data_IF_014599534995
#
_entry.id   IF_014599534995
#
_cell.length_a   1.000
_cell.length_b   1.000
_cell.length_c   1.000
_cell.angle_alpha   90.00
_cell.angle_beta   90.00
_cell.angle_gamma   90.00
#
_symmetry.space_group_name_H-M   'P 1'
#
loop_
_entity.id
_entity.type
_entity.pdbx_description
1 polymer ?
#
# COMPACT_ATOMS: atom_id res chain seq x y z
N UNK A 1 -11.52 30.56 -25.13
CA UNK A 1 -12.52 30.50 -23.58
C UNK A 1 -11.66 30.25 -22.33
N UNK A 2 -11.50 31.30 -21.52
CA UNK A 2 -10.72 31.32 -20.05
C UNK A 2 -11.55 29.96 -19.70
N UNK A 3 -10.70 28.97 -19.17
CA UNK A 3 -11.29 27.82 -17.98
C UNK A 3 -10.85 28.33 -16.84
N UNK A 4 -11.69 29.08 -16.14
CA UNK A 4 -11.52 29.37 -14.68
C UNK A 4 -10.15 28.07 -13.52
N UNK A 5 -9.30 28.96 -13.59
CA UNK A 5 -8.49 27.88 -13.08
C UNK A 5 -8.95 28.11 -11.39
N UNK A 6 -9.72 28.44 -10.52
CA UNK A 6 -9.94 28.51 -9.04
C UNK A 6 -10.35 27.79 -8.69
N UNK A 7 -11.25 26.87 -8.77
CA UNK A 7 -11.93 25.81 -8.23
C UNK A 7 -10.73 24.67 -7.53
N UNK A 8 -9.51 24.92 -8.45
CA UNK A 8 -9.20 23.82 -8.28
C UNK A 8 -7.98 23.24 -6.78
N UNK A 9 -7.78 24.67 -6.07
CA UNK A 9 -6.72 24.93 -4.86
C UNK A 9 -7.50 24.22 -4.04
N UNK A 10 -8.45 23.71 -3.57
CA UNK A 10 -8.85 23.61 -2.16
C UNK A 10 -9.32 21.87 -1.85
N UNK A 11 -9.22 21.35 -2.96
CA UNK A 11 -9.78 19.80 -2.86
C UNK A 11 -8.16 19.19 -2.96
N UNK A 12 -7.44 19.87 -2.91
CA UNK A 12 -6.17 18.63 -2.95
C UNK A 12 -4.99 18.38 -1.32
N UNK A 13 -6.08 18.48 -0.47
CA UNK A 13 -5.28 18.28 0.71
C UNK A 13 -5.77 17.13 1.78
N UNK A 14 -6.84 16.07 1.14
CA UNK A 14 -7.30 15.07 1.93
C UNK A 14 -7.74 14.25 0.92
N UNK A 15 -6.79 12.84 0.46
CA UNK A 15 -7.81 11.88 -0.16
C UNK A 15 -8.94 11.15 0.72
N UNK A 16 -9.88 11.51 0.37
CA UNK A 16 -11.16 10.79 1.47
C UNK A 16 -11.45 9.06 1.04
N UNK A 17 -11.34 8.82 2.35
CA UNK A 17 -11.01 7.12 2.32
C UNK A 17 -12.42 6.91 1.96
N UNK A 18 -12.97 6.88 0.64
CA UNK A 18 -14.34 6.14 -0.01
C UNK A 18 -14.49 5.54 -0.88
N UNK A 19 -15.15 4.82 -1.54
CA UNK A 19 -15.55 4.13 -2.91
C UNK A 19 -15.90 5.58 -3.78
N UNK A 20 -16.57 5.85 -3.38
CA UNK A 20 -17.26 7.48 -4.15
C UNK A 20 -15.99 8.32 -4.42
N UNK A 21 -14.88 8.62 -3.73
CA UNK A 21 -14.19 9.53 -3.86
C UNK A 21 -13.30 8.66 -4.92
N UNK A 22 -13.12 7.44 -4.81
CA UNK A 22 -11.81 6.81 -5.37
C UNK A 22 -12.67 6.46 -6.85
N UNK A 23 -14.20 6.56 -7.17
CA UNK A 23 -14.23 6.39 -8.64
C UNK A 23 -14.36 8.12 -9.10
N UNK A 24 -14.53 8.75 -7.80
CA UNK A 24 -14.71 10.50 -8.97
C UNK A 24 -13.21 10.77 -9.18
N UNK A 25 -12.48 10.10 -8.48
CA UNK A 25 -10.94 10.27 -8.77
C UNK A 25 -10.40 10.00 -10.39
N UNK A 26 -10.99 8.27 -10.38
CA UNK A 26 -10.45 7.74 -11.75
C UNK A 26 -11.86 8.31 -12.71
N UNK A 27 -12.88 9.10 -12.84
CA UNK A 27 -13.47 9.54 -13.93
C UNK A 27 -12.56 10.75 -14.26
N UNK A 28 -12.14 11.53 -13.14
CA UNK A 28 -11.49 12.21 -13.12
C UNK A 28 -9.89 12.54 -14.21
N UNK A 29 -9.32 11.38 -13.72
CA UNK A 29 -8.30 10.80 -14.47
C UNK A 29 -8.39 10.57 -16.21
N UNK A 30 -9.38 9.49 -16.20
CA UNK A 30 -9.63 8.77 -17.87
C UNK A 30 -8.86 9.29 -18.72
N UNK A 31 -9.59 10.48 -18.78
CA UNK A 31 -8.69 11.64 -19.93
C UNK A 31 -7.47 11.31 -20.42
N UNK A 32 -6.54 11.17 -19.63
CA UNK A 32 -5.01 11.54 -19.69
C UNK A 32 -4.25 9.90 -19.64
N UNK A 33 -5.31 9.04 -18.98
CA UNK A 33 -4.90 6.98 -19.34
C UNK A 33 -4.04 6.70 -19.87
N UNK A 34 -4.08 7.67 -21.25
CA UNK A 34 -3.40 7.38 -22.92
C UNK A 34 -2.17 7.80 -22.87
N UNK A 35 -1.90 8.23 -24.11
CA UNK A 35 -0.36 8.41 -24.22
C UNK A 35 -0.16 10.01 -23.57
N UNK A 36 -1.35 10.89 -22.77
CA UNK A 36 -0.77 12.30 -21.73
C UNK A 36 -0.32 11.35 -20.89
N UNK A 37 -0.41 10.36 -20.08
CA UNK A 37 -0.04 9.14 -18.75
C UNK A 37 1.40 9.01 -19.18
N UNK A 38 1.31 7.85 -20.72
CA UNK A 38 3.03 8.07 -21.21
C UNK A 38 3.86 8.80 -20.97
N UNK A 39 3.08 9.81 -21.06
CA UNK A 39 4.12 11.16 -21.50
C UNK A 39 5.36 11.73 -20.19
N UNK A 40 3.69 11.12 -19.32
CA UNK A 40 4.00 12.66 -18.18
C UNK A 40 4.27 11.92 -16.85
N UNK A 41 4.00 10.42 -16.83
CA UNK A 41 4.20 9.93 -15.44
C UNK A 41 5.36 9.64 -14.83
N UNK A 42 6.32 9.86 -15.48
CA UNK A 42 7.50 10.12 -14.44
C UNK A 42 8.39 11.41 -14.06
N UNK A 43 7.14 12.43 -14.21
CA UNK A 43 7.49 13.59 -13.55
C UNK A 43 6.87 13.81 -12.43
N UNK A 44 8.15 14.27 -11.56
CA UNK A 44 7.81 14.69 -10.13
C UNK A 44 7.42 15.79 -9.84
N UNK A 45 5.98 16.74 -9.82
CA UNK A 45 5.03 18.00 -9.90
C UNK A 45 5.45 18.50 -8.53
N UNK A 46 5.86 17.75 -7.59
CA UNK A 46 5.63 18.12 -6.19
C UNK A 46 4.52 18.73 -5.45
N UNK A 47 4.49 18.52 -4.20
CA UNK A 47 3.61 18.50 -3.71
C UNK A 47 2.25 19.22 -3.75
N UNK A 48 0.63 18.25 -3.55
CA UNK A 48 -0.06 19.02 -4.27
C UNK A 48 -0.48 18.92 -5.46
N UNK A 49 0.88 18.49 -6.63
CA UNK A 49 0.67 19.07 -8.02
C UNK A 49 0.64 17.37 -8.72
N UNK A 50 0.33 16.34 -8.26
CA UNK A 50 -0.13 14.91 -8.75
C UNK A 50 -0.75 15.17 -9.91
N UNK A 51 -1.43 15.55 -10.40
CA UNK A 51 -2.57 15.82 -11.34
C UNK A 51 -1.95 15.08 -12.69
N UNK A 52 -0.81 14.32 -13.29
CA UNK A 52 -0.55 13.79 -14.52
C UNK A 52 -0.23 12.38 -14.41
N UNK A 53 -0.54 12.05 -12.86
CA UNK A 53 -1.12 10.40 -12.06
C UNK A 53 -2.28 10.23 -11.62
N UNK A 54 -2.70 9.27 -11.70
CA UNK A 54 -4.28 8.63 -11.30
C UNK A 54 -4.30 8.83 -9.85
N UNK A 55 -3.51 8.72 -8.31
CA UNK A 55 -3.72 8.54 -7.09
C UNK A 55 -4.49 7.64 -6.95
N UNK A 56 -4.73 6.70 -8.05
CA UNK A 56 -5.54 5.53 -7.35
C UNK A 56 -5.41 4.39 -6.29
N UNK A 57 -3.91 4.58 -5.96
CA UNK A 57 -3.43 3.34 -5.20
C UNK A 57 -3.66 3.46 -3.73
N UNK A 58 -4.47 4.20 -3.24
CA UNK A 58 -4.70 3.69 -2.03
C UNK A 58 -6.31 3.28 -1.91
N UNK A 59 -6.90 3.52 -3.13
CA UNK A 59 -8.04 3.25 -3.70
C UNK A 59 -8.28 1.73 -3.97
N UNK A 60 -7.47 1.16 -4.77
CA UNK A 60 -6.64 -0.52 -5.33
C UNK A 60 -6.23 -1.18 -4.56
N UNK A 61 -5.36 -0.67 -3.45
CA UNK A 61 -4.87 -1.42 -2.13
C UNK A 61 -5.73 -2.12 -1.46
N UNK A 62 -6.79 -1.32 -1.27
CA UNK A 62 -8.06 -1.67 -0.58
C UNK A 62 -9.42 -2.35 -1.25
N UNK A 63 -9.08 -2.44 -2.43
CA UNK A 63 -10.07 -2.56 -3.45
C UNK A 63 -11.39 -1.64 -2.99
N UNK A 64 -11.53 -0.96 -2.34
CA UNK A 64 -12.35 0.30 -2.70
C UNK A 64 -12.92 0.36 -4.21
N UNK A 65 -11.68 0.39 -4.79
CA UNK A 65 -12.23 0.58 -6.61
C UNK A 65 -11.25 -0.64 -6.44
N UNK A 66 -12.00 -1.67 -7.81
CA UNK A 66 -10.91 -2.56 -8.46
C UNK A 66 -10.20 -2.79 -9.76
N UNK A 67 -9.25 -3.27 -9.70
CA UNK A 67 -8.32 -3.47 -11.01
C UNK A 67 -9.39 -3.37 -12.69
N UNK A 68 -9.98 -4.41 -11.77
CA UNK A 68 -11.08 -4.49 -13.09
C UNK A 68 -12.07 -3.42 -13.20
N UNK A 69 -12.60 -2.62 -12.16
CA UNK A 69 -13.55 -1.23 -12.96
C UNK A 69 -11.95 -0.21 -13.46
N UNK A 70 -11.32 -0.27 -13.04
CA UNK A 70 -10.38 0.82 -13.41
C UNK A 70 -9.91 0.55 -15.07
N UNK A 71 -9.71 -0.78 -15.25
CA UNK A 71 -8.95 -1.13 -16.66
C UNK A 71 -10.46 -1.11 -17.79
N UNK A 72 -11.53 -1.39 -17.19
CA UNK A 72 -13.01 -1.77 -17.87
C UNK A 72 -13.14 -0.14 -18.34
N UNK A 73 -13.29 1.14 -17.00
CA UNK A 73 -13.15 2.74 -17.61
C UNK A 73 -12.31 2.84 -18.38
N UNK A 74 -11.10 2.48 -18.44
CA UNK A 74 -10.02 3.33 -19.60
C UNK A 74 -10.27 2.41 -20.51
N UNK A 75 -10.28 1.67 -21.12
CA UNK A 75 -10.57 0.89 -22.32
C UNK A 75 -11.82 1.67 -23.10
N UNK A 76 -12.78 1.87 -22.16
CA UNK A 76 -14.18 2.74 -23.17
C UNK A 76 -13.17 3.85 -23.58
N UNK A 77 -12.25 4.73 -22.81
CA UNK A 77 -12.11 6.06 -23.58
C UNK A 77 -10.40 5.82 -24.78
N UNK A 78 -9.79 4.86 -24.22
CA UNK A 78 -8.07 4.59 -24.94
C UNK A 78 -8.12 3.62 -25.63
N UNK A 79 -7.40 3.15 -26.67
CA UNK A 79 -7.20 2.19 -27.17
C UNK A 79 -6.34 1.32 -26.56
N UNK A 80 -5.91 0.01 -26.33
CA UNK A 80 -5.28 -0.77 -25.96
C UNK A 80 -3.71 -0.48 -25.62
N UNK A 81 -3.41 -0.04 -27.25
CA UNK A 81 -2.10 0.79 -27.24
C UNK A 81 -1.75 1.88 -26.39
N UNK A 82 -2.53 2.98 -26.51
CA UNK A 82 -2.44 4.62 -26.13
C UNK A 82 -2.29 3.94 -24.66
N UNK A 83 -3.11 3.42 -23.63
CA UNK A 83 -3.28 2.66 -22.48
C UNK A 83 -2.37 2.26 -21.91
N UNK A 84 -1.63 1.23 -23.04
CA UNK A 84 -0.72 0.31 -22.53
C UNK A 84 0.53 0.77 -21.36
N UNK A 85 0.82 1.86 -21.20
CA UNK A 85 1.90 2.01 -19.93
C UNK A 85 0.91 2.38 -18.59
N UNK A 86 -0.73 2.78 -18.90
CA UNK A 86 -1.01 2.75 -17.40
C UNK A 86 -1.93 1.49 -16.97
N UNK A 87 -2.13 0.66 -18.36
CA UNK A 87 -2.75 -0.90 -17.46
C UNK A 87 -1.50 -1.17 -16.96
N UNK A 88 -0.18 -1.53 -17.62
CA UNK A 88 0.96 -1.74 -16.98
C UNK A 88 1.28 -1.95 -15.79
N UNK A 89 0.75 -0.26 -15.05
CA UNK A 89 1.00 -0.08 -13.54
C UNK A 89 -0.09 -0.87 -12.55
N UNK A 90 -1.02 -0.88 -13.43
CA UNK A 90 -2.08 -1.53 -12.60
C UNK A 90 -1.83 -2.93 -12.11
N UNK A 91 -1.11 -3.82 -13.47
CA UNK A 91 -0.95 -5.13 -13.40
C UNK A 91 0.24 -5.01 -12.79
N UNK A 92 1.31 -4.34 -12.42
CA UNK A 92 1.96 -4.33 -11.48
C UNK A 92 1.86 -4.98 -9.86
N UNK A 93 1.14 -4.65 -9.62
CA UNK A 93 0.11 -4.19 -8.10
C UNK A 93 0.17 -6.19 -7.90
N UNK A 94 -0.93 -6.50 -8.83
CA UNK A 94 -1.19 -8.04 -8.82
C UNK A 94 0.23 -8.71 -9.07
N UNK A 95 1.18 -8.28 -10.10
CA UNK A 95 2.40 -9.26 -10.89
C UNK A 95 3.29 -9.26 -9.07
N UNK A 96 3.39 -8.24 -8.41
CA UNK A 96 3.81 -8.34 -6.84
C UNK A 96 3.11 -9.26 -5.90
N UNK A 97 2.39 -8.88 -6.00
CA UNK A 97 1.06 -9.61 -5.00
C UNK A 97 1.57 -11.40 -4.76
N UNK A 98 1.49 -11.78 -6.31
CA UNK A 98 1.19 -12.87 -6.67
C UNK A 98 3.01 -12.92 -6.53
N UNK A 99 3.86 -12.53 -6.85
CA UNK A 99 5.42 -13.30 -6.74
C UNK A 99 5.57 -13.16 -5.01
N UNK A 100 5.12 -12.39 -4.26
CA UNK A 100 5.04 -12.64 -2.84
C UNK A 100 4.60 -13.91 -2.42
N UNK A 101 3.59 -14.03 -2.56
CA UNK A 101 2.46 -15.76 -2.35
C UNK A 101 3.15 -16.66 -2.91
N UNK A 102 3.99 -16.66 -4.17
CA UNK A 102 4.78 -17.76 -4.46
C UNK A 102 5.88 -17.87 -3.35
N UNK A 103 6.30 -17.34 -2.70
CA UNK A 103 7.35 -17.06 -1.68
C UNK A 103 7.25 -16.21 -0.11
N UNK A 104 6.17 -16.92 0.66
CA UNK A 104 6.14 -16.61 1.83
C UNK A 104 6.83 -16.52 2.99
N UNK A 105 8.14 -16.84 2.68
CA UNK A 105 8.82 -17.11 4.07
C UNK A 105 9.64 -16.01 3.47
N UNK A 106 9.87 -14.89 2.32
CA UNK A 106 10.61 -13.87 2.33
C UNK A 106 9.32 -12.88 3.05
N UNK A 107 8.99 -12.74 3.47
CA UNK A 107 7.98 -11.81 4.22
C UNK A 107 8.70 -11.82 5.58
N UNK A 108 7.95 -13.35 6.02
CA UNK A 108 8.76 -13.77 7.34
C UNK A 108 10.30 -13.10 7.66
N UNK A 109 11.46 -13.52 6.70
CA UNK A 109 12.72 -12.85 6.96
C UNK A 109 12.63 -11.56 6.71
N UNK A 110 11.87 -10.78 5.61
CA UNK A 110 12.00 -9.24 5.95
C UNK A 110 11.84 -8.84 7.16
N UNK A 111 10.33 -9.88 7.64
CA UNK A 111 10.36 -8.84 9.26
C UNK A 111 10.97 -9.31 10.29
N UNK A 112 11.86 -10.21 10.74
CA UNK A 112 13.14 -10.48 11.15
C UNK A 112 14.08 -9.41 11.10
N UNK A 113 14.76 -10.01 9.34
CA UNK A 113 15.80 -8.79 8.98
C UNK A 113 14.95 -7.58 10.00
N UNK A 114 14.35 -6.85 10.02
CA UNK A 114 13.92 -5.51 10.07
C UNK A 114 13.67 -5.55 11.24
N UNK A 115 13.53 -6.06 12.39
CA UNK A 115 13.59 -6.27 14.01
C UNK A 115 15.54 -6.30 14.02
N UNK A 116 15.97 -6.86 13.69
CA UNK A 116 17.71 -7.04 13.68
C UNK A 116 18.17 -5.71 13.17
N UNK A 117 17.79 -5.11 12.44
CA UNK A 117 18.14 -3.82 11.62
C UNK A 117 18.21 -2.86 12.49
N UNK A 118 16.99 -2.43 13.10
CA UNK A 118 16.19 -1.58 13.83
C UNK A 118 17.26 -1.85 15.83
N UNK A 119 17.31 -3.11 16.26
CA UNK A 119 17.97 -3.03 17.14
C UNK A 119 19.24 -2.22 16.91
N UNK A 120 20.49 -3.41 15.59
CA UNK A 120 21.22 -2.66 15.20
C UNK A 120 21.80 -1.31 15.34
N UNK A 121 20.72 -0.47 14.35
CA UNK A 121 21.13 0.93 14.35
C UNK A 121 20.56 1.43 15.65
N UNK A 122 19.45 1.09 16.80
CA UNK A 122 19.50 1.53 18.12
C UNK A 122 20.72 1.83 18.83
N UNK A 123 21.41 0.33 18.92
CA UNK A 123 22.55 0.26 19.64
C UNK A 123 24.10 1.30 19.12
N UNK A 124 24.10 1.49 17.82
CA UNK A 124 24.77 2.28 17.28
C UNK A 124 24.91 4.06 17.33
N UNK A 125 25.42 4.62 18.31
CA UNK A 125 25.16 6.18 18.55
C UNK A 125 24.80 7.07 17.07
N UNK A 126 26.20 6.47 15.74
CA UNK A 126 25.73 7.07 14.80
C UNK A 126 24.84 6.69 13.44
N UNK A 127 24.88 5.72 13.47
CA UNK A 127 23.57 4.95 12.86
C UNK A 127 22.34 5.26 13.48
N UNK A 128 22.11 5.61 14.82
CA UNK A 128 20.95 6.35 14.87
C UNK A 128 20.90 7.44 14.71
N UNK A 129 21.78 8.18 14.89
CA UNK A 129 21.63 10.03 14.69
C UNK A 129 21.36 10.18 12.74
N UNK A 130 21.95 9.06 11.85
CA UNK A 130 22.09 9.21 10.69
C UNK A 130 20.72 8.79 10.03
N UNK A 131 19.51 7.71 11.25
CA UNK A 131 18.42 7.36 10.90
C UNK A 131 17.21 8.28 11.27
N UNK A 132 17.51 9.16 12.32
CA UNK A 132 17.21 10.01 12.91
C UNK A 132 16.55 11.13 12.15
N UNK A 133 17.93 11.57 11.52
CA UNK A 133 18.13 12.75 10.63
C UNK A 133 17.30 12.59 9.70
N UNK A 134 17.36 11.20 8.77
CA UNK A 134 16.75 10.74 8.20
C UNK A 134 15.37 11.14 7.69
N UNK A 135 14.69 9.92 8.80
CA UNK A 135 13.17 10.39 9.16
C UNK A 135 12.58 11.22 9.62
N UNK A 136 13.26 12.44 9.76
CA UNK A 136 13.32 14.04 10.27
C UNK A 136 13.30 14.95 9.30
N UNK A 137 13.57 14.44 8.49
CA UNK A 137 13.89 15.76 6.61
C UNK A 137 15.03 16.21 7.13
N UNK A 138 15.94 15.91 8.23
CA UNK A 138 17.22 17.42 8.40
C UNK A 138 18.39 16.51 8.10
N UNK A 139 18.70 16.08 6.88
CA UNK A 139 19.82 15.27 5.57
C UNK A 139 20.14 16.81 4.76
N UNK A 140 21.67 16.58 4.32
CA UNK A 140 21.94 17.64 3.93
C UNK A 140 21.00 17.52 2.68
N UNK A 141 20.31 16.74 2.12
CA UNK A 141 19.82 16.07 0.54
C UNK A 141 18.28 16.49 0.64
N UNK A 142 18.21 18.25 -0.07
CA UNK A 142 16.72 18.98 0.24
C UNK A 142 15.38 18.59 -0.46
N UNK A 143 15.80 17.25 -1.60
CA UNK A 143 14.78 16.62 -2.44
C UNK A 143 14.46 15.68 -1.22
N UNK A 144 15.49 14.88 -0.96
CA UNK A 144 15.05 14.00 -0.12
C UNK A 144 14.16 14.31 1.40
N UNK A 145 14.42 15.48 1.74
CA UNK A 145 14.16 16.23 3.16
C UNK A 145 12.26 16.57 2.96
N UNK A 146 12.25 16.95 1.27
CA UNK A 146 10.79 17.35 1.11
C UNK A 146 10.23 15.98 0.91
N UNK A 147 10.59 15.28 0.48
CA UNK A 147 9.54 13.89 0.07
C UNK A 147 10.10 13.16 1.56
N UNK A 148 10.03 13.58 2.43
CA UNK A 148 10.09 12.77 3.72
C UNK A 148 8.86 13.93 4.20
N UNK A 149 9.09 14.87 4.32
CA UNK A 149 7.75 16.20 4.55
C UNK A 149 6.28 15.53 3.91
N UNK A 150 5.96 15.65 2.31
CA UNK A 150 5.37 15.10 2.05
C UNK A 150 4.51 13.88 2.23
N UNK A 151 5.16 12.90 2.35
CA UNK A 151 5.07 11.80 2.60
C UNK A 151 4.65 11.22 4.56
N UNK A 152 5.24 12.49 5.58
CA UNK A 152 4.63 12.56 6.32
C UNK A 152 3.05 13.14 6.29
N UNK A 153 2.67 14.20 5.65
CA UNK A 153 2.06 15.02 5.33
C UNK A 153 0.62 14.85 5.07
N UNK A 154 0.99 14.12 3.66
CA UNK A 154 0.28 13.51 2.71
C UNK A 154 -0.28 12.20 2.81
N UNK A 155 0.90 10.84 3.29
CA UNK A 155 0.44 10.01 3.21
C UNK A 155 1.34 9.41 1.87
N UNK A 156 1.64 10.05 0.66
CA UNK A 156 1.33 9.83 -0.53
C UNK A 156 3.13 10.38 -0.98
N UNK A 157 3.96 9.47 -2.10
CA UNK A 157 4.76 10.24 -2.80
C UNK A 157 4.31 9.67 -3.94
N UNK A 158 4.96 10.44 -5.33
CA UNK A 158 5.21 9.95 -6.74
C UNK A 158 6.30 8.54 -7.00
N UNK A 159 5.73 7.93 -7.65
CA UNK A 159 6.47 6.98 -7.94
C UNK A 159 7.79 7.21 -8.44
N UNK A 160 8.09 7.77 -8.85
CA UNK A 160 9.39 8.14 -8.90
C UNK A 160 10.15 8.81 -8.04
N UNK A 161 9.69 9.55 -7.59
CA UNK A 161 10.32 9.50 -5.82
C UNK A 161 10.43 8.60 -5.07
N UNK A 162 9.42 7.77 -4.96
CA UNK A 162 10.04 6.76 -3.98
C UNK A 162 11.18 5.95 -4.59
N UNK A 163 11.56 5.74 -5.86
CA UNK A 163 12.63 5.17 -6.44
C UNK A 163 13.88 6.04 -5.75
N UNK A 164 14.30 7.17 -5.66
CA UNK A 164 15.08 8.49 -5.64
C UNK A 164 15.02 7.99 -4.44
N UNK A 165 13.74 8.37 -3.00
CA UNK A 165 14.13 8.26 -2.01
C UNK A 165 14.50 6.82 -1.20
N UNK A 166 13.87 5.42 -2.26
CA UNK A 166 14.93 4.56 -1.44
C UNK A 166 16.48 4.73 -1.88
N UNK A 167 16.80 4.85 -3.33
CA UNK A 167 18.18 4.42 -3.86
C UNK A 167 19.05 5.77 -2.52
N UNK A 168 18.71 6.91 -2.51
CA UNK A 168 19.44 8.00 -1.65
C UNK A 168 19.39 7.33 -0.29
N UNK A 169 18.39 6.52 0.38
CA UNK A 169 18.35 6.10 1.77
C UNK A 169 19.52 4.92 1.83
N UNK A 170 19.91 4.00 0.73
CA UNK A 170 20.32 2.82 0.96
C UNK A 170 21.74 3.34 0.46
N UNK A 171 22.26 3.81 -0.76
CA UNK A 171 23.14 4.08 -0.86
C UNK A 171 24.23 5.39 -0.80
N UNK A 172 23.47 6.43 -0.07
CA UNK A 172 24.08 7.92 -0.13
C UNK A 172 23.83 7.86 1.34
N UNK A 173 22.83 7.57 1.84
CA UNK A 173 22.64 7.63 3.70
C UNK A 173 23.26 6.43 4.34
N UNK A 174 23.71 5.25 3.55
CA UNK A 174 24.05 3.63 4.02
C UNK A 174 23.27 3.67 5.11
N UNK A 175 21.95 3.92 4.86
CA UNK A 175 20.62 2.66 5.87
C UNK A 175 20.43 1.76 5.69
N UNK A 176 20.20 1.11 6.77
CA UNK A 176 19.39 -0.89 6.01
C UNK A 176 17.74 -0.28 5.19
N UNK A 177 17.77 -1.48 4.27
CA UNK A 177 16.98 -0.92 3.00
C UNK A 177 15.73 -1.36 4.12
N UNK A 178 15.28 -2.40 5.14
CA UNK A 178 14.82 -2.77 5.74
C UNK A 178 13.72 -1.10 6.58
N UNK A 179 14.61 -0.76 7.10
CA UNK A 179 14.14 0.16 7.92
C UNK A 179 12.97 1.49 7.21
N UNK A 180 13.92 2.03 5.97
CA UNK A 180 13.51 2.54 4.60
C UNK A 180 12.24 1.89 4.62
N UNK A 181 12.10 0.69 4.23
CA UNK A 181 10.68 -0.03 3.68
C UNK A 181 9.47 0.25 4.58
N UNK A 182 9.67 0.15 6.00
CA UNK A 182 9.28 -0.13 7.33
C UNK A 182 8.73 1.55 7.28
N UNK A 183 9.68 2.35 6.84
CA UNK A 183 9.09 3.65 6.84
C UNK A 183 8.08 4.24 6.02
N UNK A 184 8.56 3.26 4.63
CA UNK A 184 6.93 3.56 3.69
C UNK A 184 6.30 2.70 4.12
N UNK A 185 6.26 1.91 4.24
CA UNK A 185 4.90 0.81 4.79
C UNK A 185 3.83 1.56 6.02
N UNK A 186 4.61 2.35 6.72
CA UNK A 186 3.57 3.23 8.31
C UNK A 186 3.49 4.32 7.60
N UNK A 187 3.99 5.00 6.66
CA UNK A 187 3.80 6.34 6.39
C UNK A 187 2.80 6.41 4.83
N UNK A 188 2.81 5.19 4.18
CA UNK A 188 2.40 5.70 2.74
C UNK A 188 0.76 4.92 2.91
N UNK A 189 -0.47 5.70 2.59
CA UNK A 189 -2.14 5.53 2.06
C UNK A 189 -2.21 4.18 1.61
N UNK A 190 -1.45 4.10 0.44
CA UNK A 190 -1.14 2.77 -0.23
C UNK A 190 0.13 1.80 -0.04
N UNK A 191 0.20 1.98 1.40
CA UNK A 191 1.22 0.92 1.59
C UNK A 191 0.68 -0.95 1.63
N UNK A 192 1.25 -1.28 0.75
CA UNK A 192 0.94 -2.22 0.21
C UNK A 192 2.66 -3.86 0.78
N UNK A 193 2.44 -4.70 1.18
CA UNK A 193 2.96 -5.20 2.02
C UNK A 193 4.36 -6.07 0.52
N UNK A 194 3.30 -6.43 -0.29
CA UNK A 194 4.06 -7.41 -1.27
C UNK A 194 4.91 -6.27 -1.92
N UNK A 195 3.89 -4.69 -2.95
CA UNK A 195 4.72 -3.91 -3.82
C UNK A 195 5.89 -3.05 -3.10
N UNK A 196 5.51 -3.30 -1.64
CA UNK A 196 6.73 -1.93 -0.69
C UNK A 196 7.80 -2.73 -0.67
N UNK A 197 7.52 -3.93 0.29
CA UNK A 197 9.22 -4.54 0.14
C UNK A 197 9.57 -5.63 -1.26
N UNK A 198 8.97 -5.30 -2.03
CA UNK A 198 9.98 -5.52 -3.19
C UNK A 198 10.66 -4.77 -4.17
N UNK A 199 9.57 -3.56 -4.46
CA UNK A 199 9.99 -2.33 -4.76
C UNK A 199 11.44 -2.47 -3.93
N UNK A 200 11.55 -1.49 -2.67
CA UNK A 200 12.55 -1.42 -2.05
C UNK A 200 13.83 -2.51 -2.40
N UNK A 201 13.76 -4.12 -2.13
CA UNK A 201 14.26 -5.26 -2.65
C UNK A 201 14.84 -4.44 -4.34
N UNK A 202 13.89 -4.49 -5.10
CA UNK A 202 14.33 -3.98 -6.70
C UNK A 202 15.47 -2.41 -6.74
N UNK A 203 15.47 -1.81 -5.90
CA UNK A 203 16.21 -0.47 -6.07
C UNK A 203 17.63 -1.04 -5.16
N UNK A 204 17.43 -1.99 -3.98
CA UNK A 204 18.38 -2.66 -3.49
C UNK A 204 19.48 -3.73 -4.35
N UNK A 205 19.07 -3.99 -5.39
CA UNK A 205 19.34 -4.97 -6.19
C UNK A 205 19.32 -5.96 -5.75
N UNK A 206 18.59 -6.72 -4.98
CA UNK A 206 17.87 -8.19 -4.54
C UNK A 206 17.16 -8.76 -5.50
N UNK A 207 15.97 -7.85 -5.99
CA UNK A 207 15.04 -8.79 -6.59
C UNK A 207 15.16 -8.91 -7.83
N UNK A 208 15.91 -8.31 -8.83
CA UNK A 208 16.59 -8.65 -9.79
C UNK A 208 18.52 -8.99 -9.82
N UNK A 209 18.82 -10.04 -9.11
CA UNK A 209 20.12 -9.92 -8.48
C UNK A 209 21.18 -9.21 -9.38
N UNK A 210 21.78 -8.36 -8.95
CA UNK A 210 22.98 -7.66 -9.52
C UNK A 210 22.49 -6.23 -10.16
N UNK A 211 21.26 -5.83 -9.98
CA UNK A 211 20.58 -5.09 -10.80
C UNK A 211 20.10 -3.47 -9.72
N UNK A 212 21.08 -2.98 -9.31
CA UNK A 212 20.15 -1.76 -8.29
C UNK A 212 19.98 -0.46 -9.14
N UNK A 213 19.10 0.40 -8.65
CA UNK A 213 18.49 1.67 -9.19
C UNK A 213 19.45 2.61 -8.26
N UNK A 214 20.12 3.15 -9.30
CA UNK A 214 20.70 4.61 -8.18
C UNK A 214 20.49 5.51 -8.97
N UNK A 215 19.90 6.80 -7.96
CA UNK A 215 19.55 8.40 -8.15
C UNK A 215 20.79 8.82 -8.65
N UNK A 216 20.33 9.74 -9.73
CA UNK A 216 21.02 10.45 -10.27
C UNK A 216 20.64 11.81 -10.07
N UNK A 217 21.42 13.02 -9.92
CA UNK A 217 21.38 14.66 -9.87
C UNK A 217 20.74 14.68 -10.87
N UNK A 218 20.79 14.62 -12.52
CA UNK A 218 20.38 14.68 -13.52
C UNK A 218 18.88 14.08 -13.62
N UNK A 219 19.07 12.92 -13.26
CA UNK A 219 17.55 12.37 -13.41
C UNK A 219 15.82 12.96 -12.61
N UNK A 220 17.00 13.64 -11.15
CA UNK A 220 15.97 14.12 -10.15
C UNK A 220 15.87 15.92 -10.85
N UNK A 221 16.79 16.43 -11.86
CA UNK A 221 16.64 17.60 -11.88
C UNK A 221 15.81 17.66 -13.16
N UNK A 222 15.46 17.04 -14.28
CA UNK A 222 14.82 16.67 -15.16
C UNK A 222 13.58 15.91 -14.74
N UNK A 223 12.95 15.29 -14.03
CA UNK A 223 11.93 14.79 -13.78
C UNK A 223 11.49 15.22 -12.46
N UNK A 224 12.16 16.08 -11.54
CA UNK A 224 11.43 16.77 -10.19
C UNK A 224 12.21 18.01 -10.01
N UNK A 225 12.31 18.87 -10.81
CA UNK A 225 13.03 20.23 -11.00
C UNK A 225 11.94 21.22 -9.63
N UNK A 226 11.31 20.91 -9.31
CA UNK A 226 10.29 21.71 -8.67
C UNK A 226 10.74 21.54 -6.95
N UNK A 227 11.38 19.79 -7.02
CA UNK A 227 12.30 20.04 -5.51
C UNK A 227 13.16 20.68 -5.51
N UNK A 228 13.87 21.06 -6.40
CA UNK A 228 15.45 21.64 -6.62
C UNK A 228 16.00 23.11 -6.33
N UNK A 229 14.92 23.53 -6.53
CA UNK A 229 14.86 24.92 -6.78
C UNK A 229 15.60 25.44 -8.10
N UNK A 230 15.93 26.80 -8.33
CA UNK A 230 16.40 26.98 -9.60
C UNK A 230 18.25 26.89 -9.40
N UNK A 231 18.25 26.84 -11.01
CA UNK A 231 19.61 26.37 -11.13
C UNK A 231 20.56 26.35 -10.93
N UNK A 232 20.80 27.78 -10.16
CA UNK A 232 22.02 28.89 -10.29
C UNK A 232 22.52 29.02 -8.82
N UNK A 233 21.57 28.82 -8.01
CA UNK A 233 21.97 29.51 -6.45
C UNK A 233 22.11 28.38 -5.50
N UNK A 234 21.89 27.08 -5.85
CA UNK A 234 21.50 26.13 -4.94
C UNK A 234 22.26 25.02 -4.64
N UNK A 235 22.92 23.92 -4.34
CA UNK A 235 23.73 22.56 -4.50
C UNK A 235 22.36 21.68 -3.68
N UNK A 236 21.06 21.94 -3.48
CA UNK A 236 20.71 21.43 -3.07
C UNK A 236 21.09 20.28 -2.41
N UNK A 237 22.48 19.78 -2.21
CA UNK A 237 22.61 18.71 -1.40
C UNK A 237 22.84 17.46 -2.78
N UNK A 238 23.02 17.40 -3.65
CA UNK A 238 22.71 16.14 -4.83
C UNK A 238 24.09 16.13 -5.41
N UNK A 239 24.80 17.08 -4.84
CA UNK A 239 26.13 16.41 -5.48
C UNK A 239 26.57 15.77 -4.05
N UNK A 240 26.02 15.60 -3.12
CA UNK A 240 26.65 14.09 -2.02
C UNK A 240 25.85 12.89 -2.60
N UNK A 241 25.46 12.82 -3.56
CA UNK A 241 24.39 11.75 -4.25
C UNK A 241 26.28 10.94 -4.86
N UNK A 242 25.50 9.45 -4.13
CA UNK A 242 26.51 8.03 -4.64
C UNK A 242 26.76 8.22 -6.31
N UNK A 243 27.73 8.52 -6.18
CA UNK A 243 27.97 8.21 -7.82
C UNK A 243 28.39 6.55 -8.56
N UNK A 244 28.68 5.97 -7.87
CA UNK A 244 28.54 4.85 -7.30
C UNK A 244 28.04 3.30 -6.48
N UNK A 245 27.73 2.28 -7.04
CA UNK A 245 27.04 1.60 -5.81
C UNK A 245 27.09 0.07 -5.82
N UNK A 246 27.29 -1.15 -4.82
CA UNK A 246 27.22 -2.16 -4.96
C UNK A 246 25.75 -2.67 -4.79
N UNK A 247 24.95 -3.71 -5.19
CA UNK A 247 24.30 -4.28 -5.01
C UNK A 247 24.38 -4.41 -3.24
N UNK A 248 22.94 -5.00 -2.70
CA UNK A 248 22.93 -4.71 -0.79
C UNK A 248 23.01 -6.48 -0.80
N UNK A 249 24.34 -6.91 0.24
CA UNK A 249 24.13 -7.91 0.38
C UNK A 249 23.31 -8.23 1.46
N UNK A 250 22.53 -9.64 1.35
CA UNK A 250 21.54 -9.71 2.23
C UNK A 250 21.82 -11.98 2.27
N UNK A 251 21.98 -12.01 3.38
CA UNK A 251 21.85 -13.33 3.98
C UNK A 251 20.38 -14.30 4.54
N UNK A 252 19.97 -14.04 2.74
CA UNK A 252 18.39 -15.34 2.88
C UNK A 252 18.97 -17.08 2.75
N UNK A 253 18.03 -17.23 3.69
CA UNK A 253 17.80 -18.90 3.39
C UNK A 253 17.84 -19.00 1.83
N UNK A 254 18.17 -20.11 1.13
CA UNK A 254 17.72 -20.11 0.02
C UNK A 254 16.35 -20.70 -0.05
N UNK A 255 15.87 -21.10 0.83
CA UNK A 255 14.61 -21.42 0.79
C UNK A 255 13.75 -20.45 0.84
N UNK A 256 13.77 -19.22 1.42
CA UNK A 256 12.90 -18.02 1.42
C UNK A 256 12.74 -17.60 0.25
N UNK A 257 13.25 -17.47 -1.09
CA UNK A 257 13.51 -17.30 -2.44
C UNK A 257 12.97 -18.93 -3.15
N UNK A 258 12.80 -19.63 -2.80
CA UNK A 258 12.31 -21.10 -3.24
C UNK A 258 10.52 -20.56 -3.90
N UNK A 259 10.04 -20.64 -5.08
CA UNK A 259 8.78 -20.92 -5.23
C UNK A 259 7.79 -21.72 -4.73
N UNK A 260 7.18 -21.88 -3.96
CA UNK A 260 6.30 -22.51 -3.53
C UNK A 260 4.64 -22.49 -3.91
N UNK A 261 4.24 -24.05 -3.94
CA UNK A 261 2.48 -23.50 -4.38
C UNK A 261 2.38 -22.69 -3.72
N UNK A 262 0.59 -22.41 -4.40
CA UNK A 262 -0.07 -21.52 -3.75
C UNK A 262 -1.37 -22.19 -3.25
N UNK A 263 -1.61 -22.72 -2.33
CA UNK A 263 -2.53 -23.02 -1.83
C UNK A 263 -4.34 -22.13 -1.61
N UNK A 264 -4.51 -22.29 -3.24
CA UNK A 264 -5.81 -21.38 -3.54
C UNK A 264 -6.84 -22.37 -2.43
N UNK A 265 -7.93 -20.98 -1.81
CA UNK A 265 -8.68 -21.17 -0.97
C UNK A 265 -9.88 -22.36 -1.91
N UNK A 266 -10.61 -22.70 -1.50
CA UNK A 266 -11.42 -23.41 -1.90
C UNK A 266 -12.90 -22.79 -2.46
N UNK A 267 -13.51 -22.48 -3.68
CA UNK A 267 -14.45 -21.29 -4.25
C UNK A 267 -15.66 -21.52 -3.07
N UNK A 268 -15.96 -20.21 -2.86
CA UNK A 268 -16.96 -20.14 -2.12
C UNK A 268 -18.69 -21.46 -2.65
N UNK A 269 -18.90 -22.30 -2.40
CA UNK A 269 -19.85 -23.16 -2.67
C UNK A 269 -21.34 -22.33 -3.39
N UNK A 270 -21.53 -22.64 -4.56
CA UNK A 270 -22.87 -22.07 -5.11
C UNK A 270 -23.78 -21.35 -4.12
N UNK A 271 -23.67 -20.61 -3.62
CA UNK A 271 -24.76 -20.09 -2.99
C UNK A 271 -25.52 -18.87 -3.32
N UNK A 272 -27.05 -18.98 -3.86
CA UNK A 272 -27.40 -18.16 -4.08
C UNK A 272 -28.86 -17.49 -3.08
N UNK A 273 -29.50 -16.17 -3.55
CA UNK A 273 -29.81 -15.47 -2.41
C UNK A 273 -28.99 -15.23 -1.12
N UNK A 274 -29.97 -15.23 0.14
CA UNK A 274 -29.52 -14.73 1.52
C UNK A 274 -29.51 -16.25 2.45
N UNK A 275 -27.83 -15.92 2.55
CA UNK A 275 -27.80 -17.06 3.94
C UNK A 275 -28.22 -16.65 5.28
N UNK A 276 -28.83 -16.91 6.60
CA UNK A 276 -28.62 -16.90 7.39
C UNK A 276 -27.65 -16.78 8.02
N UNK A 277 -27.14 -17.77 8.04
CA UNK A 277 -26.26 -18.15 8.83
C UNK A 277 -24.45 -18.19 8.76
N UNK A 278 -24.69 -17.35 7.17
CA UNK A 278 -22.94 -16.77 6.99
C UNK A 278 -23.15 -15.02 7.42
N UNK A 279 -21.99 -14.32 8.11
CA UNK A 279 -21.77 -13.49 7.83
C UNK A 279 -20.22 -13.09 7.32
N UNK A 280 -19.80 -11.72 6.56
CA UNK A 280 -19.17 -11.39 6.21
C UNK A 280 -17.84 -10.57 6.80
N UNK A 281 -16.91 -11.06 7.11
CA UNK A 281 -15.53 -10.10 7.62
C UNK A 281 -14.61 -9.65 6.63
N UNK A 282 -15.34 -8.12 6.80
CA UNK A 282 -14.04 -6.97 5.81
C UNK A 282 -12.68 -6.94 6.95
N UNK A 283 -12.02 -7.42 5.75
CA UNK A 283 -10.25 -6.69 6.34
C UNK A 283 -9.95 -5.24 5.37
N UNK A 284 -9.02 -4.56 6.05
CA UNK A 284 -8.08 -3.51 5.56
C UNK A 284 -7.58 -3.79 3.96
N UNK A 285 -7.08 -4.69 3.64
CA UNK A 285 -6.86 -5.69 2.99
C UNK A 285 -7.35 -5.98 1.17
N UNK A 286 -8.90 -5.80 1.89
CA UNK A 286 -9.73 -6.46 0.47
C UNK A 286 -11.49 -5.48 1.15
N UNK A 287 -11.84 -4.63 0.87
CA UNK A 287 -13.19 -4.10 1.47
C UNK A 287 -13.93 -4.12 0.25
N UNK A 288 -13.79 -5.11 -1.24
CA UNK A 288 -14.46 -5.44 -1.83
C UNK A 288 -15.82 -6.24 -1.49
N UNK A 289 -17.08 -5.93 -2.44
CA UNK A 289 -18.27 -6.40 -1.70
C UNK A 289 -18.90 -7.51 -2.94
N UNK A 290 -17.99 -7.80 -3.92
CA UNK A 290 -18.05 -9.07 -4.65
C UNK A 290 -18.61 -10.07 -4.17
N UNK A 291 -19.95 -10.36 -3.57
CA UNK A 291 -20.20 -11.53 -3.45
C UNK A 291 -21.51 -12.24 -4.18
N UNK A 292 -21.56 -13.86 -4.11
CA UNK A 292 -22.55 -14.04 -4.95
C UNK A 292 -24.23 -14.37 -4.34
N UNK A 293 -23.68 -14.43 -3.28
CA UNK A 293 -24.87 -14.28 -1.88
C UNK A 293 -24.88 -13.09 -0.75
N UNK A 294 -26.48 -12.90 -0.62
CA UNK A 294 -25.96 -11.74 0.62
C UNK A 294 -25.96 -12.30 1.99
N UNK A 295 -25.16 -11.86 2.69
CA UNK A 295 -24.63 -12.79 3.98
C UNK A 295 -25.96 -12.12 4.64
N UNK A 296 -26.02 -12.70 6.41
CA UNK A 296 -26.61 -11.67 7.41
C UNK A 296 -26.42 -11.42 8.02
N UNK A 297 -24.86 -10.81 8.09
CA UNK A 297 -23.93 -9.91 9.05
C UNK A 297 -23.04 -9.27 8.60
N UNK A 298 -22.35 -8.37 8.93
CA UNK A 298 -20.86 -7.87 8.64
C UNK A 298 -20.25 -7.60 9.56
N UNK A 299 -19.28 -7.72 9.88
CA UNK A 299 -17.79 -7.24 10.82
C UNK A 299 -16.61 -6.84 10.07
N UNK A 300 -15.81 -5.90 10.74
CA UNK A 300 -14.64 -5.42 10.26
C UNK A 300 -13.81 -5.99 11.22
N UNK A 301 -12.55 -6.13 11.19
CA UNK A 301 -11.19 -5.57 11.60
C UNK A 301 -10.99 -4.62 11.83
N UNK A 302 -10.61 -3.68 12.37
CA UNK A 302 -9.49 -2.63 12.14
C UNK A 302 -8.50 -3.06 11.92
N UNK A 303 -7.81 -2.17 11.19
CA UNK A 303 -6.21 -1.57 10.20
C UNK A 303 -4.91 -2.82 11.22
N UNK A 304 -4.75 -3.56 10.89
CA UNK A 304 -3.34 -3.86 12.07
C UNK A 304 -2.14 -3.36 11.89
N UNK A 305 -1.52 -3.13 12.84
CA UNK A 305 -0.33 -2.53 13.03
C UNK A 305 0.45 -2.94 11.54
N UNK A 306 1.01 -1.97 11.07
CA UNK A 306 2.09 -2.44 9.46
C UNK A 306 3.11 -2.45 9.91
N UNK A 307 3.55 -1.96 10.96
CA UNK A 307 4.99 -2.01 11.99
C UNK A 307 5.27 -3.17 12.81
N UNK A 308 6.25 -3.85 13.50
CA UNK A 308 6.57 -4.42 14.56
C UNK A 308 7.57 -3.44 15.34
N UNK A 309 8.43 -1.86 14.75
CA UNK A 309 9.04 -1.69 15.12
C UNK A 309 8.85 -0.40 15.33
N UNK A 310 7.58 0.22 14.71
CA UNK A 310 7.24 1.27 14.98
C UNK A 310 5.51 1.63 15.04
N UNK A 311 5.12 2.70 15.36
CA UNK A 311 3.96 3.13 15.14
C UNK A 311 3.08 3.05 13.65
N UNK A 312 2.22 2.66 13.09
CA UNK A 312 1.89 3.19 11.77
C UNK A 312 1.51 4.88 12.17
N UNK A 313 1.33 5.37 11.29
CA UNK A 313 1.43 7.03 10.98
C UNK A 313 -0.54 7.23 11.40
N UNK A 314 -0.58 8.13 12.51
CA UNK A 314 -2.14 8.26 12.55
C UNK A 314 -3.23 8.98 11.17
N UNK A 315 -2.22 9.44 10.12
CA UNK A 315 -3.05 9.77 9.06
C UNK A 315 -3.08 8.37 8.49
N UNK A 316 -2.65 7.08 8.30
CA UNK A 316 -2.80 6.22 7.36
C UNK A 316 -3.87 4.95 8.37
N UNK A 317 -3.75 5.12 9.70
CA UNK A 317 -4.40 4.89 10.89
C UNK A 317 -5.92 5.24 10.38
N UNK A 318 -6.30 6.54 10.41
CA UNK A 318 -7.35 7.31 10.26
C UNK A 318 -7.83 7.27 8.48
N UNK A 319 -6.90 7.21 7.79
CA UNK A 319 -7.48 6.59 6.32
C UNK A 319 -8.16 4.94 6.05
N UNK A 320 -7.12 3.97 6.88
CA UNK A 320 -8.16 2.65 6.82
C UNK A 320 -9.32 2.48 7.88
N UNK A 321 -9.27 3.44 9.13
CA UNK A 321 -10.42 3.02 9.89
C UNK A 321 -11.58 3.34 8.78
N UNK A 322 -11.51 5.21 8.63
CA UNK A 322 -12.51 5.88 7.54
C UNK A 322 -13.13 4.85 6.31
N UNK A 323 -12.02 4.21 5.82
CA UNK A 323 -12.14 3.40 4.06
C UNK A 323 -12.92 1.75 5.25
N UNK A 324 -13.03 1.47 6.40
CA UNK A 324 -13.26 0.34 6.58
C UNK A 324 -15.17 0.75 6.99
N UNK A 325 -15.22 1.77 7.52
CA UNK A 325 -16.32 2.64 8.27
C UNK A 325 -17.25 2.78 6.42
N UNK A 326 -16.48 2.84 5.22
CA UNK A 326 -17.27 3.17 4.25
C UNK A 326 -18.11 2.04 3.87
N UNK A 327 -17.04 0.77 3.69
CA UNK A 327 -16.95 -0.52 3.14
C UNK A 327 -18.21 -1.01 4.15
N UNK A 328 -18.11 -0.60 5.54
CA UNK A 328 -19.61 -1.75 6.49
C UNK A 328 -20.59 -0.46 6.15
N UNK A 329 -20.56 0.49 5.71
CA UNK A 329 -21.80 1.28 5.35
C UNK A 329 -22.72 0.90 3.74
N UNK A 330 -21.41 0.76 2.86
CA UNK A 330 -22.02 -0.06 1.70
C UNK A 330 -22.62 -1.59 1.69
N UNK A 331 -22.05 -1.93 2.21
CA UNK A 331 -22.46 -3.64 2.91
C UNK A 331 -23.65 -3.44 3.03
N UNK A 332 -24.01 -2.46 4.24
CA UNK A 332 -25.81 -2.52 4.54
C UNK A 332 -26.46 -2.07 3.38
N UNK A 333 -25.89 -0.98 2.82
CA UNK A 333 -27.14 -0.73 1.48
C UNK A 333 -27.02 -1.87 0.36
N UNK A 334 -25.76 -2.56 0.09
CA UNK A 334 -26.09 -3.83 -1.07
C UNK A 334 -26.43 -5.05 -0.12
N UNK A 335 -26.32 -5.47 0.39
CA UNK A 335 -26.86 -6.66 1.35
C UNK A 335 -28.46 -6.44 2.16
N UNK A 336 -28.38 -5.48 2.00
CA UNK A 336 -29.56 -5.31 3.63
C UNK A 336 -29.56 -5.68 5.11
N UNK A 337 -28.07 -5.75 5.49
CA UNK A 337 -27.48 -7.28 6.19
C UNK A 337 -28.24 -6.40 7.46
N UNK A 338 -29.11 -6.82 8.31
CA UNK A 338 -29.76 -6.71 9.30
C UNK A 338 -29.11 -6.47 10.68
N UNK A 339 -27.53 -7.34 10.83
CA UNK A 339 -26.64 -7.02 12.09
C UNK A 339 -25.26 -6.58 11.62
N UNK A 340 -25.20 -6.06 12.43
CA UNK A 340 -23.85 -5.09 12.30
C UNK A 340 -22.79 -5.62 13.84
N UNK A 341 -21.85 -5.90 13.77
CA UNK A 341 -20.89 -5.50 14.47
C UNK A 341 -20.92 -4.57 15.42
N UNK A 342 -20.70 -4.05 16.31
CA UNK A 342 -20.62 -3.03 17.17
C UNK A 342 -19.74 -2.34 16.87
N UNK A 343 -18.90 -1.01 17.34
CA UNK A 343 -17.46 -0.70 17.20
C UNK A 343 -16.93 -1.32 18.12
N UNK A 344 -15.88 -2.08 17.75
CA UNK A 344 -14.82 -2.91 18.24
C UNK A 344 -13.84 -2.32 18.92
N UNK A 345 -13.29 -3.09 20.12
CA UNK A 345 -12.83 -2.41 21.18
C UNK A 345 -11.05 -2.36 20.92
N UNK A 346 -10.45 -2.70 21.79
CA UNK A 346 -8.93 -2.72 21.88
C UNK A 346 -8.51 -4.15 21.48
N UNK A 347 -9.47 -5.03 21.74
CA UNK A 347 -10.04 -6.66 21.40
C UNK A 347 -10.40 -7.18 21.02
N UNK A 348 -10.32 -6.20 19.65
CA UNK A 348 -11.00 -6.68 18.10
C UNK A 348 -11.73 -8.07 17.77
N UNK A 349 -10.51 -8.75 18.13
CA UNK A 349 -10.63 -10.43 17.68
C UNK A 349 -11.58 -10.65 18.81
N UNK A 350 -11.44 -10.66 20.03
CA UNK A 350 -12.57 -11.55 20.98
C UNK A 350 -14.18 -10.63 20.58
N UNK A 351 -14.13 -9.83 20.25
CA UNK A 351 -15.15 -9.20 20.07
C UNK A 351 -15.98 -9.19 19.08
N UNK A 352 -14.97 -9.85 18.25
CA UNK A 352 -15.43 -10.80 16.57
C UNK A 352 -16.08 -12.11 17.04
N UNK A 353 -15.50 -12.72 18.06
CA UNK A 353 -15.57 -14.22 18.44
C UNK A 353 -17.09 -13.94 19.38
N UNK A 354 -16.95 -13.70 19.86
CA UNK A 354 -18.48 -13.10 20.74
C UNK A 354 -19.62 -12.48 20.18
N UNK A 355 -19.66 -11.55 19.05
CA UNK A 355 -20.35 -11.61 18.09
C UNK A 355 -20.71 -12.13 17.46
N UNK A 356 -20.16 -13.24 16.96
CA UNK A 356 -20.09 -14.31 16.27
C UNK A 356 -21.48 -15.37 17.22
N UNK A 357 -20.92 -15.44 18.32
CA UNK A 357 -21.99 -16.69 19.10
C UNK A 357 -22.95 -15.90 19.51
N UNK A 358 -23.14 -15.03 19.71
CA UNK A 358 -23.70 -14.25 20.24
C UNK A 358 -25.11 -14.32 19.09
N UNK A 359 -24.78 -14.01 18.32
CA UNK A 359 -26.09 -14.08 16.49
C UNK A 359 -26.08 -15.45 16.31
N UNK A 360 -25.65 -17.01 16.15
CA UNK A 360 -25.48 -17.78 15.75
C UNK A 360 -24.67 -18.19 14.43
N UNK A 361 -23.96 -17.65 14.30
CA UNK A 361 -23.08 -17.66 12.60
C UNK A 361 -22.22 -18.78 12.94
N UNK A 362 -22.46 -19.64 12.11
CA UNK A 362 -21.79 -21.23 11.54
C UNK A 362 -20.91 -20.81 10.56
N UNK A 363 -20.52 -19.52 10.20
CA UNK A 363 -19.60 -19.23 8.87
C UNK A 363 -19.19 -17.97 8.94
N UNK A 364 -18.20 -17.33 8.63
CA UNK A 364 -17.41 -16.03 8.56
C UNK A 364 -16.81 -16.24 7.21
N UNK A 365 -17.23 -15.64 6.58
CA UNK A 365 -16.66 -15.04 4.94
C UNK A 365 -15.59 -14.41 5.03
N UNK A 366 -14.40 -14.44 4.15
CA UNK A 366 -13.66 -13.17 4.03
C UNK A 366 -13.09 -12.85 2.97
N UNK A 367 -12.32 -12.01 1.91
CA UNK A 367 -11.83 -12.13 1.09
C UNK A 367 -10.49 -13.04 1.28
N UNK A 368 -9.87 -13.55 -0.07
CA UNK A 368 -8.59 -13.69 0.22
C UNK A 368 -7.70 -12.80 1.10
N UNK A 369 -6.40 -13.23 1.95
CA UNK A 369 -5.51 -12.30 2.55
C UNK A 369 -4.55 -12.94 2.17
N UNK A 370 -3.97 -12.27 1.34
CA UNK A 370 -2.26 -12.01 1.18
C UNK A 370 -1.16 -12.04 2.04
N UNK A 371 0.28 -12.38 1.54
CA UNK A 371 0.88 -12.69 2.19
C UNK A 371 0.95 -11.35 2.60
N UNK A 372 1.68 -11.02 4.18
CA UNK A 372 1.36 -9.81 5.07
C UNK A 372 1.01 -9.66 6.36
N UNK A 373 0.79 -8.53 6.68
CA UNK A 373 0.71 -8.09 8.35
C UNK A 373 -1.09 -8.88 8.98
N UNK A 374 -1.80 -8.97 7.94
CA UNK A 374 -3.26 -10.01 8.28
C UNK A 374 -3.06 -11.00 8.18
N UNK A 375 -2.39 -11.76 8.07
CA UNK A 375 -2.09 -13.12 7.70
C UNK A 375 -1.99 -13.68 8.67
N UNK A 376 -1.60 -13.33 9.91
CA UNK A 376 -0.95 -14.29 11.16
C UNK A 376 -2.71 -13.63 11.70
N UNK A 377 -3.21 -12.76 11.61
CA UNK A 377 -4.68 -12.84 12.03
C UNK A 377 -5.50 -13.58 12.01
N UNK A 378 -5.34 -14.01 11.09
CA UNK A 378 -6.67 -14.87 9.95
C UNK A 378 -6.23 -16.32 10.78
N UNK A 379 -5.43 -16.39 10.75
CA UNK A 379 -4.52 -17.63 11.18
C UNK A 379 -4.87 -18.13 12.83
N UNK A 380 -4.97 -17.15 13.21
CA UNK A 380 -5.47 -17.11 14.87
C UNK A 380 -7.02 -17.21 14.47
N UNK A 381 -7.78 -16.24 13.99
CA UNK A 381 -9.08 -16.24 14.23
C UNK A 381 -9.38 -17.76 13.68
N UNK A 382 -8.80 -18.42 12.74
CA UNK A 382 -9.43 -19.73 11.99
C UNK A 382 -9.02 -20.30 13.19
N UNK A 383 -8.00 -20.83 13.85
CA UNK A 383 -8.28 -21.94 15.18
C UNK A 383 -9.28 -21.69 16.30
N UNK A 384 -9.13 -20.25 16.79
CA UNK A 384 -10.18 -19.60 17.60
C UNK A 384 -11.47 -19.78 17.34
N UNK A 385 -12.32 -19.79 15.84
CA UNK A 385 -13.65 -20.39 15.31
C UNK A 385 -13.86 -21.56 14.95
N UNK A 386 -12.74 -22.23 14.70
CA UNK A 386 -12.75 -24.05 14.68
C UNK A 386 -13.06 -24.39 16.45
N UNK A 387 -12.49 -24.03 17.20
CA UNK A 387 -12.85 -24.40 18.54
C UNK A 387 -14.49 -23.99 18.96
N UNK A 388 -14.96 -23.59 17.88
CA UNK A 388 -16.32 -23.00 18.48
C UNK A 388 -17.22 -23.89 17.65
N UNK A 389 -17.10 -24.16 16.69
CA UNK A 389 -17.57 -24.84 15.26
C UNK A 389 -18.07 -24.09 14.70
N UNK A 390 -17.60 -22.74 13.99
CA UNK A 390 -17.45 -21.79 13.30
C UNK A 390 -16.07 -22.15 12.03
N UNK A 391 -17.26 -22.16 10.65
CA UNK A 391 -16.18 -22.69 10.08
C UNK A 391 -15.36 -20.66 9.20
N UNK A 392 -14.21 -20.77 9.07
CA UNK A 392 -13.68 -19.31 8.43
C UNK A 392 -13.19 -19.58 6.92
N UNK A 393 -13.97 -19.26 6.11
CA UNK A 393 -14.12 -19.33 4.56
C UNK A 393 -13.77 -17.84 3.89
N UNK A 394 -12.61 -18.02 2.51
CA UNK A 394 -11.86 -17.26 1.58
C UNK A 394 -12.83 -17.18 0.29
#
# INVERSE_FOLDING_TARGET
ENLNFDDTQSELLSLEATREAGLKILKNFLPKAGRIYQAHRNEDLGEGNHHNVSRLSPYLRRRLVSEQEVLAAVLTQHSTSDAFKFVQEVFWRSYWKGWLEHRPLLWEAYQQDLHDAFVSVMENSGHRESYNRAIDARTEIQPFNGWVTELKETGYLHNHARMWFASIWIFTLGLPWQLGADFFLRHLLDGDPAANTLGWRWVAGLQTQGKIYLASASNIRNCGAVRVGPLNDYDSGLSRLASSAQPVSETLATSALQKQAIVWPQPLENREGSVSNVALLLLDDDLGLDLPFRPAGVVALPASSRSRVAETSPLVQAFSTSAVADAVHQADARFAATLRAPSLSAKALEDVLEWVDAHGFTELVHAYVPSGNNHQIIALMQERLASRGVRLSA
#
